data_IF_598139231832
#
_entry.id   IF_598139231832
#
_cell.length_a   1.000
_cell.length_b   1.000
_cell.length_c   1.000
_cell.angle_alpha   90.00
_cell.angle_beta   90.00
_cell.angle_gamma   90.00
#
_symmetry.space_group_name_H-M   'P 1'
#
loop_
_entity.id
_entity.type
_entity.pdbx_description
1 polymer ?
#
# COMPACT_ATOMS: atom_id res chain seq x y z
N UNK A 1 -53.12 -56.21 15.91
CA UNK A 1 -51.68 -56.12 15.84
C UNK A 1 -51.43 -55.42 14.13
N UNK A 2 -51.12 -54.37 15.08
CA UNK A 2 -49.93 -53.50 14.14
C UNK A 2 -48.80 -54.54 14.12
N UNK A 3 -47.72 -54.15 12.83
CA UNK A 3 -48.25 -53.05 11.98
C UNK A 3 -47.81 -53.15 10.55
N UNK A 4 -46.95 -52.15 9.49
CA UNK A 4 -45.99 -51.52 9.34
C UNK A 4 -46.18 -50.71 8.00
N UNK A 5 -45.58 -49.60 8.25
CA UNK A 5 -45.07 -48.02 7.68
C UNK A 5 -43.77 -48.40 6.65
N UNK A 6 -43.86 -47.87 5.63
CA UNK A 6 -43.05 -47.89 4.67
C UNK A 6 -41.87 -46.78 5.41
N UNK A 7 -40.35 -47.15 4.89
CA UNK A 7 -39.21 -46.45 5.66
C UNK A 7 -39.44 -44.92 4.68
N UNK A 8 -38.48 -44.25 5.96
CA UNK A 8 -38.37 -42.44 5.19
C UNK A 8 -38.24 -42.07 3.61
N UNK A 9 -38.49 -41.35 3.08
CA UNK A 9 -37.90 -40.37 1.92
C UNK A 9 -37.03 -39.16 2.70
N UNK A 10 -35.75 -39.56 2.41
CA UNK A 10 -34.57 -38.65 2.99
C UNK A 10 -34.72 -37.37 1.96
N UNK A 11 -34.56 -36.19 2.77
CA UNK A 11 -34.37 -34.68 2.13
C UNK A 11 -33.19 -34.33 1.40
N UNK A 12 -33.56 -34.11 0.21
CA UNK A 12 -31.87 -33.53 -0.53
C UNK A 12 -31.29 -33.20 0.09
N UNK A 13 -30.02 -33.25 -0.16
CA UNK A 13 -28.49 -32.45 0.52
C UNK A 13 -29.01 -30.88 -0.23
N UNK A 14 -28.81 -29.97 0.93
CA UNK A 14 -28.51 -28.64 0.28
C UNK A 14 -27.38 -28.81 -0.91
N UNK A 15 -27.64 -27.63 -1.65
CA UNK A 15 -26.84 -27.69 -2.77
C UNK A 15 -25.19 -26.76 -2.22
N UNK A 16 -24.17 -27.93 -2.37
CA UNK A 16 -22.80 -27.64 -1.86
C UNK A 16 -21.95 -27.02 -3.10
N UNK A 17 -21.49 -25.55 -2.61
CA UNK A 17 -20.48 -25.07 -3.02
C UNK A 17 -21.12 -23.92 -4.03
N UNK A 18 -19.62 -22.89 -4.50
CA UNK A 18 -18.49 -22.95 -4.53
C UNK A 18 -17.98 -21.74 -3.11
N UNK A 19 -17.04 -22.46 -2.65
CA UNK A 19 -16.22 -22.05 -1.77
C UNK A 19 -15.20 -21.02 -2.98
N UNK A 20 -14.41 -20.21 -2.43
CA UNK A 20 -13.18 -19.34 -2.65
C UNK A 20 -13.08 -18.80 -4.24
N UNK A 21 -13.53 -17.72 -4.30
CA UNK A 21 -13.03 -16.43 -5.04
C UNK A 21 -11.60 -16.08 -4.02
N UNK A 22 -10.62 -16.97 -4.01
CA UNK A 22 -9.56 -16.45 -3.11
C UNK A 22 -9.21 -15.32 -4.65
N UNK A 23 -9.48 -13.89 -4.48
CA UNK A 23 -8.81 -12.86 -5.59
C UNK A 23 -7.50 -12.99 -4.86
N UNK A 24 -6.61 -13.71 -5.32
CA UNK A 24 -5.50 -13.45 -5.23
C UNK A 24 -4.80 -12.51 -6.52
N UNK A 25 -5.12 -11.05 -6.03
CA UNK A 25 -4.29 -9.74 -6.17
C UNK A 25 -2.56 -9.53 -5.89
N UNK A 26 -1.88 -11.02 -6.77
CA UNK A 26 -0.94 -10.74 -7.44
C UNK A 26 -0.23 -9.18 -7.45
N UNK A 27 0.34 -8.58 -5.83
CA UNK A 27 1.08 -6.88 -6.21
C UNK A 27 2.24 -7.50 -6.59
N UNK A 28 2.18 -6.48 -8.07
CA UNK A 28 3.36 -6.77 -8.55
C UNK A 28 4.53 -5.76 -8.45
N UNK A 29 5.24 -5.99 -7.37
CA UNK A 29 6.30 -5.36 -7.02
C UNK A 29 7.12 -5.43 -8.31
N UNK A 30 7.33 -3.68 -8.58
CA UNK A 30 8.66 -3.51 -9.36
C UNK A 30 9.75 -3.25 -9.03
N UNK A 31 10.70 -4.37 -8.87
CA UNK A 31 12.28 -4.40 -8.48
C UNK A 31 12.94 -3.57 -9.44
N UNK A 32 13.91 -2.52 -8.87
CA UNK A 32 14.54 -1.37 -9.94
C UNK A 32 15.46 -1.52 -9.21
N UNK A 33 16.65 -2.87 -10.06
CA UNK A 33 18.26 -2.95 -9.46
C UNK A 33 18.54 -1.76 -10.35
N UNK A 34 19.48 -1.32 -9.30
CA UNK A 34 20.02 -0.22 -9.91
C UNK A 34 20.51 0.94 -10.69
N UNK A 35 20.75 2.06 -10.27
CA UNK A 35 21.44 3.05 -10.98
C UNK A 35 21.22 4.73 -9.85
N UNK A 36 22.55 4.94 -10.37
CA UNK A 36 23.45 6.00 -9.96
C UNK A 36 23.46 6.99 -10.71
N UNK A 37 22.62 7.52 -10.47
CA UNK A 37 22.22 8.65 -11.47
C UNK A 37 20.60 9.25 -10.81
N UNK A 38 20.25 10.44 -10.69
CA UNK A 38 18.83 11.13 -9.96
C UNK A 38 18.27 11.13 -11.03
N UNK A 39 18.78 11.17 -12.27
CA UNK A 39 17.42 11.71 -13.66
C UNK A 39 16.46 10.07 -14.15
N UNK A 40 17.37 9.24 -14.27
CA UNK A 40 16.95 8.29 -14.82
C UNK A 40 15.69 7.19 -13.38
N UNK A 41 15.78 7.64 -11.66
CA UNK A 41 15.50 7.28 -10.95
C UNK A 41 13.57 8.17 -11.17
N UNK A 42 13.93 9.29 -11.40
CA UNK A 42 12.64 10.43 -11.49
C UNK A 42 11.81 9.83 -12.55
N UNK A 43 12.06 9.51 -13.95
CA UNK A 43 11.43 9.03 -15.10
C UNK A 43 11.19 7.74 -14.39
N UNK A 44 11.52 6.62 -14.16
CA UNK A 44 10.83 5.49 -13.28
C UNK A 44 9.65 5.89 -12.15
N UNK A 45 10.03 6.43 -11.44
CA UNK A 45 9.09 6.87 -10.61
C UNK A 45 7.74 7.36 -11.00
N UNK A 46 7.58 8.27 -12.22
CA UNK A 46 6.85 9.47 -13.22
C UNK A 46 6.47 8.27 -13.58
N UNK A 47 6.78 7.12 -14.22
CA UNK A 47 6.49 5.84 -14.96
C UNK A 47 5.29 4.66 -13.84
N UNK A 48 5.97 5.09 -12.79
CA UNK A 48 5.43 4.07 -11.90
C UNK A 48 4.60 4.73 -11.40
N UNK A 49 3.33 6.37 -11.25
CA UNK A 49 2.92 6.87 -10.88
C UNK A 49 1.70 6.58 -11.58
N UNK A 50 2.37 7.04 -12.84
CA UNK A 50 1.28 6.54 -14.38
C UNK A 50 0.91 5.11 -14.06
N UNK A 51 1.30 4.11 -13.85
CA UNK A 51 1.22 3.11 -14.53
C UNK A 51 0.30 2.61 -13.11
N UNK A 52 -0.33 1.18 -13.35
CA UNK A 52 -1.33 0.57 -12.39
C UNK A 52 -0.43 -0.14 -10.90
N UNK A 53 0.78 -0.08 -11.05
CA UNK A 53 1.65 -0.54 -9.73
C UNK A 53 1.51 0.24 -8.68
N UNK A 54 1.35 -0.86 -8.08
CA UNK A 54 1.13 -0.15 -5.93
C UNK A 54 2.43 -0.10 -5.37
N UNK A 55 3.19 -0.84 -6.04
CA UNK A 55 4.54 -1.10 -4.80
C UNK A 55 5.32 -0.82 -5.82
N UNK A 56 6.53 -0.05 -5.40
CA UNK A 56 7.86 0.61 -6.10
C UNK A 56 8.95 0.55 -5.39
N UNK A 57 10.12 -0.74 -5.11
CA UNK A 57 11.05 -0.54 -3.97
C UNK A 57 12.50 -0.45 -4.91
N UNK A 58 13.08 0.68 -4.01
CA UNK A 58 14.40 1.59 -4.44
C UNK A 58 15.55 0.59 -3.93
N UNK A 59 16.03 -0.29 -3.86
CA UNK A 59 17.36 -0.58 -3.74
C UNK A 59 18.71 0.20 -4.35
N UNK A 60 19.98 -0.26 -3.15
CA UNK A 60 21.34 0.11 -3.51
C UNK A 60 22.05 0.26 -2.58
N UNK A 61 23.37 0.31 -2.73
CA UNK A 61 24.19 -0.13 -1.48
C UNK A 61 23.82 0.66 -0.41
N UNK A 62 24.40 0.70 0.33
CA UNK A 62 24.43 1.30 1.36
C UNK A 62 25.13 2.38 1.68
N UNK A 63 24.98 3.25 2.11
CA UNK A 63 25.84 4.63 1.73
C UNK A 63 25.75 5.53 -0.10
N UNK A 64 24.75 4.83 -1.06
CA UNK A 64 24.28 5.39 -2.35
C UNK A 64 23.64 6.35 -2.55
N UNK A 65 23.29 7.16 -1.30
CA UNK A 65 22.85 7.98 -1.33
C UNK A 65 20.66 8.11 -1.44
N UNK A 66 20.67 6.93 -1.21
CA UNK A 66 18.99 6.87 -0.87
C UNK A 66 17.81 7.61 -0.50
N UNK A 67 18.57 7.78 0.79
CA UNK A 67 17.42 8.74 1.63
C UNK A 67 17.37 10.21 0.98
N UNK A 68 18.81 10.51 0.56
CA UNK A 68 19.04 11.64 -0.22
C UNK A 68 18.30 12.28 -1.50
N UNK A 69 18.44 10.99 -2.12
CA UNK A 69 17.29 10.95 -3.33
C UNK A 69 15.63 10.74 -2.94
N UNK A 70 15.36 10.24 -2.28
CA UNK A 70 13.98 9.93 -2.00
C UNK A 70 13.37 11.23 -1.42
N UNK A 71 14.84 12.00 -0.48
CA UNK A 71 14.17 13.22 -0.06
C UNK A 71 14.12 14.40 -1.38
N UNK A 72 14.49 13.92 -2.47
CA UNK A 72 14.87 15.14 -3.42
C UNK A 72 13.21 14.70 -4.13
N UNK A 73 13.25 13.41 -4.60
CA UNK A 73 11.68 12.95 -5.28
C UNK A 73 10.86 13.32 -4.58
N UNK A 74 10.38 13.61 -3.13
CA UNK A 74 9.49 13.62 -2.48
C UNK A 74 9.04 15.44 -2.62
N UNK A 75 10.11 16.41 -2.79
CA UNK A 75 10.26 17.72 -2.94
C UNK A 75 9.70 18.00 -3.99
N UNK A 76 10.27 17.16 -5.51
CA UNK A 76 9.59 17.23 -6.81
C UNK A 76 8.23 16.48 -6.91
N UNK A 77 7.71 15.55 -6.43
CA UNK A 77 6.32 15.40 -6.45
C UNK A 77 5.22 16.54 -5.76
N UNK A 78 6.03 16.77 -4.57
CA UNK A 78 5.18 18.19 -4.00
C UNK A 78 5.39 19.40 -5.31
N UNK A 79 6.14 19.74 -6.02
CA UNK A 79 6.23 21.13 -6.79
C UNK A 79 5.31 20.48 -8.01
N UNK A 80 4.94 19.42 -8.30
CA UNK A 80 4.10 18.59 -9.31
C UNK A 80 2.83 18.63 -8.89
N UNK A 81 2.80 18.87 -7.77
CA UNK A 81 1.17 18.69 -7.07
C UNK A 81 -0.08 19.47 -7.38
N UNK A 82 -1.08 19.02 -7.71
CA UNK A 82 -2.25 19.75 -7.92
C UNK A 82 -3.17 19.71 -7.13
N UNK A 83 -4.13 20.27 -6.55
CA UNK A 83 -5.30 20.51 -6.26
C UNK A 83 -6.25 18.88 -6.46
N UNK A 84 -6.45 18.07 -5.61
CA UNK A 84 -7.41 17.15 -6.08
C UNK A 84 -6.46 16.03 -6.13
N UNK A 85 -5.19 15.77 -6.61
CA UNK A 85 -4.07 14.86 -6.67
C UNK A 85 -3.79 14.30 -5.49
N UNK A 86 -3.35 13.41 -5.58
CA UNK A 86 -2.67 12.01 -4.56
C UNK A 86 -1.99 12.91 -3.69
N UNK A 87 -1.83 13.22 -2.31
CA UNK A 87 -1.35 13.25 -1.21
C UNK A 87 0.15 12.95 -0.93
N UNK A 88 1.44 13.35 -1.27
CA UNK A 88 2.61 12.72 -0.94
C UNK A 88 2.89 12.39 0.58
N UNK A 89 2.93 11.74 1.14
CA UNK A 89 3.44 11.60 2.69
C UNK A 89 4.84 10.78 2.57
N UNK A 90 5.79 11.63 3.03
CA UNK A 90 7.62 10.98 3.52
C UNK A 90 7.33 10.15 4.75
N UNK A 91 7.29 8.90 4.61
CA UNK A 91 7.35 8.09 6.15
C UNK A 91 8.56 7.89 6.30
N UNK A 92 9.19 7.92 7.40
CA UNK A 92 10.75 7.42 7.95
C UNK A 92 10.11 5.78 9.27
N UNK A 93 10.23 4.79 8.09
CA UNK A 93 10.06 3.42 8.87
C UNK A 93 10.55 3.40 10.53
N UNK A 94 11.94 3.55 10.34
CA UNK A 94 12.51 3.34 11.68
C UNK A 94 12.21 4.34 12.95
N UNK A 95 11.35 5.38 12.34
CA UNK A 95 10.89 6.40 13.26
C UNK A 95 9.68 6.15 14.14
N UNK A 96 8.58 5.45 13.47
CA UNK A 96 7.71 4.51 13.18
C UNK A 96 7.70 3.83 14.89
N UNK A 97 6.95 3.79 15.79
CA UNK A 97 6.88 2.37 16.69
C UNK A 97 5.97 1.52 16.45
N UNK A 98 5.10 1.65 15.71
CA UNK A 98 4.19 0.64 15.33
C UNK A 98 3.50 0.71 13.91
N UNK A 99 4.44 0.31 12.76
CA UNK A 99 3.97 0.43 11.76
C UNK A 99 3.15 -0.19 10.90
N UNK A 100 2.31 -1.36 11.89
CA UNK A 100 1.57 -2.68 11.33
C UNK A 100 0.35 -1.34 11.09
N UNK A 101 0.16 -0.74 12.44
CA UNK A 101 -1.49 -0.31 12.93
C UNK A 101 -2.28 0.97 11.80
N UNK A 102 -1.02 2.06 11.57
CA UNK A 102 -1.62 2.89 10.77
C UNK A 102 -0.32 3.73 9.91
N UNK A 103 0.21 3.17 8.91
CA UNK A 103 1.45 4.28 8.51
C UNK A 103 1.11 5.86 8.39
N UNK A 104 -0.36 5.89 7.78
CA UNK A 104 -0.83 6.92 7.18
C UNK A 104 -1.69 7.91 8.48
N UNK A 105 -2.08 7.48 9.56
CA UNK A 105 -2.33 7.78 10.69
C UNK A 105 -1.47 8.45 11.48
N UNK A 106 -0.88 7.77 11.80
CA UNK A 106 0.45 8.30 12.11
C UNK A 106 1.72 9.25 12.23
N UNK A 107 1.60 9.02 10.67
CA UNK A 107 2.31 10.40 9.86
C UNK A 107 1.53 11.84 10.24
N UNK A 108 0.38 11.57 9.56
CA UNK A 108 -0.42 12.95 10.12
C UNK A 108 -0.63 13.36 11.56
N UNK A 109 -0.44 12.32 12.27
CA UNK A 109 -0.40 12.95 13.43
C UNK A 109 0.81 13.55 13.65
N UNK A 110 1.62 13.30 13.28
CA UNK A 110 3.19 13.91 13.40
C UNK A 110 3.53 15.42 13.26
N UNK A 111 2.28 15.64 11.80
CA UNK A 111 2.46 16.49 11.02
C UNK A 111 0.84 17.07 11.92
N UNK A 112 0.26 16.92 13.37
CA UNK A 112 -0.24 17.82 14.04
C UNK A 112 -2.36 17.48 13.52
N UNK A 113 -2.41 16.64 12.73
CA UNK A 113 -4.20 16.40 12.19
C UNK A 113 -4.51 16.12 13.36
N UNK A 114 -5.79 16.34 14.05
CA UNK A 114 -6.82 15.82 14.69
C UNK A 114 -7.09 14.71 14.20
N UNK A 115 -7.97 13.81 15.01
CA UNK A 115 -8.40 12.32 14.23
C UNK A 115 -9.84 12.29 13.07
N UNK A 116 -10.36 13.45 13.35
CA UNK A 116 -11.42 13.95 12.60
C UNK A 116 -10.67 14.16 11.07
N UNK A 117 -10.16 14.85 11.28
CA UNK A 117 -9.03 15.21 10.11
C UNK A 117 -8.74 14.33 9.53
N UNK A 118 -7.80 13.41 10.17
CA UNK A 118 -7.60 12.11 9.39
C UNK A 118 -8.32 11.12 8.87
N UNK A 119 -9.72 10.85 9.58
CA UNK A 119 -10.69 10.29 9.40
C UNK A 119 -11.15 10.74 7.92
N UNK A 120 -11.36 11.93 7.70
CA UNK A 120 -11.81 12.52 6.59
C UNK A 120 -11.02 12.38 5.62
N UNK A 121 -9.75 12.98 5.59
CA UNK A 121 -8.04 12.60 4.43
C UNK A 121 -8.43 11.29 4.12
N UNK A 122 -8.15 9.92 4.96
CA UNK A 122 -8.54 8.83 4.64
C UNK A 122 -9.60 8.29 3.77
N UNK A 123 -11.13 9.08 3.72
CA UNK A 123 -12.18 8.80 3.43
C UNK A 123 -12.05 9.13 1.77
N UNK A 124 -11.30 10.66 1.68
CA UNK A 124 -12.20 11.39 0.70
C UNK A 124 -10.46 11.63 -0.37
N UNK A 125 -9.40 11.17 -0.14
CA UNK A 125 -8.33 11.65 -0.47
C UNK A 125 -7.45 10.30 -0.72
N UNK A 126 -6.45 10.11 -2.03
CA UNK A 126 -5.51 9.30 -1.92
C UNK A 126 -3.89 9.53 -1.70
N UNK A 127 -3.01 8.89 -1.39
CA UNK A 127 -1.95 9.23 -1.02
C UNK A 127 -0.08 8.69 -1.44
N UNK A 128 0.20 9.37 -1.93
CA UNK A 128 1.67 8.54 -2.66
C UNK A 128 2.40 8.36 -1.17
N UNK A 129 2.52 7.51 -0.90
CA UNK A 129 3.57 6.90 0.57
C UNK A 129 5.24 6.55 0.20
N UNK A 130 6.06 7.31 0.24
CA UNK A 130 7.26 7.77 0.23
C UNK A 130 7.89 6.91 1.38
N UNK A 131 8.07 6.05 1.72
CA UNK A 131 8.87 5.28 2.72
C UNK A 131 10.41 4.87 2.66
N UNK A 132 11.17 5.60 3.69
CA UNK A 132 12.21 5.36 3.96
C UNK A 132 12.72 4.22 5.04
N UNK A 133 14.02 3.90 5.20
CA UNK A 133 14.76 3.05 6.33
C UNK A 133 13.80 1.97 6.04
N UNK A 134 13.96 0.97 5.26
CA UNK A 134 12.97 -0.39 4.90
C UNK A 134 13.68 -1.48 5.90
N UNK A 135 14.94 -1.07 5.44
CA UNK A 135 16.31 -2.44 5.91
C UNK A 135 16.29 -2.35 7.43
N UNK A 136 15.97 -1.30 8.21
CA UNK A 136 16.71 -1.16 9.81
C UNK A 136 16.10 -1.70 10.82
N UNK A 137 15.56 -2.72 10.48
CA UNK A 137 14.92 -3.41 11.19
C UNK A 137 15.57 -4.65 11.90
#
# INVERSE_FOLDING_TARGET
MSPSSPPGGSSPPPPTSPDSASSDTEKKVLQIKRLLSLLPLMDKVKDFLTGDAQVMLILGDSGAGKSTSIRHLEHEIWQEYKAGGRIPLFINLPALERPEKNLVAEQLRTHNFLEDQIRKLKKHRRFILICDGYDES
#
